data_IF_110808714033
#
_entry.id   IF_110808714033
#
_cell.length_a   1.000
_cell.length_b   1.000
_cell.length_c   1.000
_cell.angle_alpha   90.00
_cell.angle_beta   90.00
_cell.angle_gamma   90.00
#
_symmetry.space_group_name_H-M   'P 1'
#
loop_
_entity.id
_entity.type
_entity.pdbx_description
1 polymer ?
#
# COMPACT_ATOMS: atom_id res chain seq x y z
N UNK A 1 -4.23 15.23 11.65
CA UNK A 1 -2.75 15.20 10.34
C UNK A 1 -1.98 15.99 10.35
N UNK A 2 -1.41 17.20 11.14
CA UNK A 2 -0.66 18.05 11.40
C UNK A 2 0.78 16.87 11.97
N UNK A 3 0.55 16.57 13.29
CA UNK A 3 1.27 15.81 13.90
C UNK A 3 1.46 14.07 13.33
N UNK A 4 0.37 13.96 12.49
CA UNK A 4 1.12 12.37 11.54
C UNK A 4 1.94 12.68 10.49
N UNK A 5 1.64 13.86 9.73
CA UNK A 5 2.64 14.65 8.65
C UNK A 5 3.87 14.78 9.21
N UNK A 6 3.88 15.41 10.82
CA UNK A 6 5.46 16.01 11.02
C UNK A 6 6.20 14.55 11.09
N UNK A 7 5.69 13.51 12.08
CA UNK A 7 6.14 11.77 12.26
C UNK A 7 6.40 11.58 10.85
N UNK A 8 5.42 11.08 10.04
CA UNK A 8 5.61 10.70 8.59
C UNK A 8 6.92 11.32 8.24
N UNK A 9 6.89 13.09 7.90
CA UNK A 9 8.29 13.12 7.70
C UNK A 9 9.92 13.14 7.88
N UNK A 10 9.61 13.01 9.46
CA UNK A 10 10.56 12.88 10.34
C UNK A 10 11.07 11.21 10.11
N UNK A 11 10.64 10.42 9.90
CA UNK A 11 10.90 9.22 10.00
C UNK A 11 11.01 8.36 8.54
N UNK A 12 10.64 9.10 7.69
CA UNK A 12 10.69 8.91 6.37
C UNK A 12 11.83 10.23 5.50
N UNK A 13 12.19 10.73 6.08
CA UNK A 13 13.05 11.21 5.19
C UNK A 13 14.19 11.27 4.42
N UNK A 14 15.08 10.33 4.90
CA UNK A 14 16.08 9.94 3.92
C UNK A 14 15.45 8.47 3.24
N UNK A 15 13.91 8.15 2.71
CA UNK A 15 13.78 7.27 2.55
C UNK A 15 13.11 7.70 0.48
N UNK A 16 13.13 6.78 -0.37
CA UNK A 16 12.66 7.04 -1.28
C UNK A 16 12.31 5.49 -1.76
N UNK A 17 11.01 6.09 -3.02
CA UNK A 17 10.83 4.79 -3.36
C UNK A 17 11.45 3.96 -4.37
N UNK A 18 11.49 3.28 -4.42
CA UNK A 18 12.40 1.84 -4.83
C UNK A 18 12.64 1.73 -6.57
N UNK A 19 14.07 2.24 -7.00
CA UNK A 19 14.36 2.11 -7.65
C UNK A 19 13.92 3.48 -8.28
N UNK A 20 13.93 4.37 -7.71
CA UNK A 20 13.81 6.03 -8.06
C UNK A 20 14.83 7.02 -6.88
N UNK A 21 14.79 7.60 -7.45
CA UNK A 21 15.12 9.24 -6.53
C UNK A 21 13.97 10.04 -5.81
N UNK A 22 12.71 9.80 -6.23
CA UNK A 22 11.53 10.28 -5.42
C UNK A 22 11.75 10.47 -4.06
N UNK A 23 11.24 11.29 -3.16
CA UNK A 23 11.29 11.03 -1.97
C UNK A 23 9.75 10.07 -1.47
N UNK A 24 10.27 9.20 -0.31
CA UNK A 24 9.10 8.56 -0.11
C UNK A 24 7.68 9.08 0.08
N UNK A 25 7.93 10.17 1.15
CA UNK A 25 6.69 11.34 1.69
C UNK A 25 5.94 11.26 0.65
N UNK A 26 6.23 11.38 -0.44
CA UNK A 26 4.99 11.62 -1.98
C UNK A 26 4.10 10.56 -2.03
N UNK A 27 4.64 9.15 -1.68
CA UNK A 27 3.74 8.11 -1.24
C UNK A 27 2.62 8.42 -0.62
N UNK A 28 3.39 8.63 0.72
CA UNK A 28 2.60 8.96 1.92
C UNK A 28 1.12 10.13 1.68
N UNK A 29 1.80 11.19 1.00
CA UNK A 29 1.13 12.03 0.63
C UNK A 29 -0.26 12.30 -0.19
N UNK A 30 0.19 10.97 -1.04
CA UNK A 30 -0.76 10.84 -2.12
C UNK A 30 -2.01 10.06 -1.47
N UNK A 31 -1.47 8.78 -0.77
CA UNK A 31 -2.26 7.76 0.11
C UNK A 31 -3.40 8.65 0.83
N UNK A 32 -2.81 9.86 1.56
CA UNK A 32 -3.02 9.98 2.40
C UNK A 32 -4.53 11.22 1.73
N UNK A 33 -4.41 11.49 0.62
CA UNK A 33 -5.09 12.50 -0.25
C UNK A 33 -6.20 11.75 -0.92
N UNK A 34 -5.64 10.49 -1.19
CA UNK A 34 -6.71 9.65 -2.19
C UNK A 34 -7.66 9.36 -0.64
N UNK A 35 -7.38 9.13 0.45
CA UNK A 35 -7.98 8.42 1.72
C UNK A 35 -9.30 9.51 1.78
N UNK A 36 -8.86 11.21 1.53
CA UNK A 36 -9.86 12.14 1.83
C UNK A 36 -10.68 12.23 0.23
N UNK A 37 -10.19 12.49 -0.81
CA UNK A 37 -10.87 11.96 -1.71
C UNK A 37 -11.96 11.17 -2.31
N UNK A 38 -11.98 10.15 -0.92
CA UNK A 38 -12.70 9.29 -1.20
C UNK A 38 -13.64 8.81 0.11
N UNK A 39 -13.94 9.96 0.71
CA UNK A 39 -14.82 10.09 1.67
C UNK A 39 -14.40 9.59 3.08
N UNK A 40 -12.68 9.40 3.20
CA UNK A 40 -12.20 9.05 4.49
C UNK A 40 -12.02 9.80 5.61
N UNK A 41 -11.91 9.63 7.04
CA UNK A 41 -11.92 10.36 8.20
C UNK A 41 -10.25 11.08 8.43
N UNK A 42 -10.62 12.31 8.82
CA UNK A 42 -9.29 12.59 9.19
C UNK A 42 -8.31 11.93 10.15
N UNK A 43 -8.46 10.82 10.54
CA UNK A 43 -8.00 9.76 11.22
C UNK A 43 -7.68 8.66 10.43
N UNK A 44 -8.37 7.86 9.45
CA UNK A 44 -8.03 7.15 7.85
C UNK A 44 -6.97 8.28 7.10
N UNK A 45 -6.92 9.58 7.03
CA UNK A 45 -6.22 9.82 5.99
C UNK A 45 -4.87 10.55 6.76
N UNK A 46 -4.92 10.42 7.93
CA UNK A 46 -3.25 10.19 9.26
C UNK A 46 -2.95 9.15 9.16
N UNK A 47 -3.92 7.48 9.07
CA UNK A 47 -3.48 6.81 9.26
C UNK A 47 -2.75 6.62 7.86
N UNK A 48 -3.33 6.87 6.47
CA UNK A 48 -2.54 6.86 4.83
C UNK A 48 -1.16 7.49 5.05
N UNK A 49 -0.73 8.31 5.94
CA UNK A 49 0.36 9.16 6.09
C UNK A 49 1.57 8.19 6.72
N UNK A 50 0.83 7.68 7.45
CA UNK A 50 1.63 6.65 8.60
C UNK A 50 1.45 5.03 7.99
N UNK A 51 0.82 4.68 7.33
CA UNK A 51 0.63 3.46 7.55
C UNK A 51 2.03 2.29 6.64
N UNK A 52 3.01 2.72 6.52
CA UNK A 52 4.16 2.03 6.11
C UNK A 52 5.55 2.15 7.32
N UNK A 53 5.11 3.16 8.29
CA UNK A 53 5.74 3.62 9.15
C UNK A 53 6.49 2.33 10.56
N UNK A 54 5.42 1.78 10.72
CA UNK A 54 5.88 0.21 11.30
C UNK A 54 6.32 -0.58 10.73
N UNK A 55 6.48 -1.09 9.11
CA UNK A 55 7.34 -1.72 8.39
C UNK A 55 8.92 -1.07 7.84
N UNK A 56 9.03 0.29 7.71
CA UNK A 56 10.10 0.70 6.94
C UNK A 56 10.66 1.51 7.67
N UNK A 57 10.52 1.67 9.08
CA UNK A 57 11.09 2.54 10.17
C UNK A 57 11.30 2.01 11.73
N UNK A 58 12.23 2.23 12.44
CA UNK A 58 12.58 1.99 13.55
C UNK A 58 11.22 2.96 14.99
N UNK A 59 10.57 3.11 14.43
CA UNK A 59 9.28 3.89 15.22
C UNK A 59 8.61 2.86 16.06
N UNK A 60 8.71 3.08 16.83
CA UNK A 60 7.85 2.31 18.08
C UNK A 60 6.10 2.19 18.03
N UNK A 61 5.67 1.28 17.80
CA UNK A 61 3.69 1.50 18.30
C UNK A 61 3.79 2.40 19.39
N UNK A 62 4.38 2.42 20.71
CA UNK A 62 4.04 3.04 21.51
C UNK A 62 4.34 4.79 21.16
N UNK A 63 5.67 5.29 20.61
CA UNK A 63 5.82 6.41 19.61
C UNK A 63 4.33 6.79 19.36
N UNK A 64 3.89 5.90 18.31
CA UNK A 64 2.67 6.63 17.35
C UNK A 64 1.89 6.60 18.11
N UNK A 65 1.46 5.66 18.91
CA UNK A 65 0.33 5.98 19.95
C UNK A 65 0.33 7.05 20.54
N UNK A 66 1.31 7.39 21.37
CA UNK A 66 1.16 8.47 22.09
C UNK A 66 1.24 9.98 21.20
N UNK A 67 1.68 10.08 19.99
CA UNK A 67 1.77 11.02 19.18
C UNK A 67 0.53 11.35 18.38
N UNK A 68 -0.07 10.33 18.11
CA UNK A 68 -1.68 10.54 17.02
C UNK A 68 -2.94 9.69 17.62
N UNK A 69 -2.87 9.31 18.47
CA UNK A 69 -3.84 8.48 19.78
C UNK A 69 -4.05 7.29 19.35
N UNK A 70 -5.04 6.37 20.09
CA UNK A 70 -5.31 4.67 19.83
C UNK A 70 -6.23 4.68 17.86
N UNK A 71 -6.53 5.43 17.66
CA UNK A 71 -7.99 4.98 16.51
C UNK A 71 -6.92 4.89 15.43
N UNK A 72 -5.88 6.14 15.11
CA UNK A 72 -4.99 5.98 13.90
C UNK A 72 -3.78 5.06 14.35
N UNK A 73 -3.32 4.57 15.08
CA UNK A 73 -2.71 3.58 15.74
C UNK A 73 -2.98 2.00 15.25
N UNK A 74 -4.34 1.95 15.28
CA UNK A 74 -4.92 0.45 14.92
C UNK A 74 -5.08 0.36 13.94
N UNK A 75 -5.61 1.75 13.57
CA UNK A 75 -5.88 1.25 11.28
C UNK A 75 -4.16 1.45 11.13
N UNK A 76 -3.22 2.01 11.74
CA UNK A 76 -1.89 1.76 10.64
C UNK A 76 -1.50 0.18 11.16
N UNK A 77 -2.21 -0.15 12.19
CA UNK A 77 -1.69 -1.79 12.12
C UNK A 77 -1.88 -2.79 11.96
N UNK A 78 -3.28 -2.27 11.15
CA UNK A 78 -4.33 -2.91 10.39
C UNK A 78 -3.58 -3.38 9.12
N UNK A 79 -3.06 -2.30 8.37
CA UNK A 79 -2.30 -1.67 7.42
C UNK A 79 -0.79 -2.68 7.05
N UNK A 80 -0.11 -2.73 8.60
CA UNK A 80 1.22 -3.05 8.77
C UNK A 80 1.51 -4.98 8.10
N UNK A 81 2.53 -5.46 7.69
CA UNK A 81 2.24 -6.50 7.69
C UNK A 81 3.07 -7.03 8.65
N UNK A 82 3.26 -8.45 8.66
CA UNK A 82 3.62 -9.09 9.82
C UNK A 82 4.96 -9.49 9.62
N UNK A 83 6.07 -9.14 10.64
CA UNK A 83 7.29 -8.89 9.94
C UNK A 83 7.90 -10.35 9.87
N UNK A 84 9.04 -10.66 8.67
CA UNK A 84 9.56 -12.46 8.80
C UNK A 84 10.39 -12.26 8.20
N UNK A 85 11.33 -13.36 8.58
CA UNK A 85 13.02 -13.33 8.41
C UNK A 85 13.12 -14.12 7.35
N UNK A 86 11.73 -14.47 7.04
CA UNK A 86 12.09 -15.54 5.52
C UNK A 86 11.85 -14.24 4.04
N UNK A 87 12.99 -14.02 3.36
CA UNK A 87 13.41 -13.32 2.69
C UNK A 87 13.28 -13.88 1.12
N UNK A 88 12.81 -15.47 0.91
CA UNK A 88 12.65 -16.28 0.10
C UNK A 88 11.51 -15.85 -0.75
N UNK A 89 11.69 -16.25 -2.17
CA UNK A 89 10.04 -16.05 -2.63
C UNK A 89 8.73 -16.86 -2.97
N UNK A 90 9.30 -17.63 -1.95
CA UNK A 90 8.35 -18.34 -0.97
C UNK A 90 7.70 -17.70 -0.02
N UNK A 91 9.05 -17.51 0.99
CA UNK A 91 8.36 -16.46 2.31
C UNK A 91 7.97 -15.48 1.71
N UNK A 92 8.11 -14.63 0.69
CA UNK A 92 6.93 -13.26 0.16
C UNK A 92 5.57 -14.09 -0.29
N UNK A 93 5.67 -15.12 -1.36
CA UNK A 93 4.40 -15.50 -1.51
C UNK A 93 3.30 -15.76 -0.14
N UNK A 94 3.87 -16.29 0.60
CA UNK A 94 3.15 -16.48 1.93
C UNK A 94 2.52 -15.43 3.17
N UNK A 95 3.62 -14.39 2.90
CA UNK A 95 3.02 -13.26 3.68
C UNK A 95 2.36 -12.52 2.91
N UNK A 96 2.02 -12.49 1.52
CA UNK A 96 1.35 -12.10 0.59
C UNK A 96 -0.08 -12.68 0.78
N UNK A 97 0.02 -14.12 0.91
CA UNK A 97 -1.54 -14.63 0.83
C UNK A 97 -1.68 -14.17 2.55
N UNK A 98 -0.76 -14.38 3.42
CA UNK A 98 -1.82 -14.03 4.26
C UNK A 98 -2.12 -12.80 5.04
N UNK A 99 -1.77 -11.75 3.96
CA UNK A 99 -2.23 -10.21 3.98
C UNK A 99 -3.54 -10.57 3.31
N UNK A 100 -3.50 -11.55 2.19
CA UNK A 100 -5.18 -11.67 1.64
C UNK A 100 -6.05 -12.42 1.95
N UNK A 101 -5.60 -13.28 3.13
CA UNK A 101 -6.46 -14.20 3.72
C UNK A 101 -7.09 -13.22 5.15
N UNK A 102 -6.68 -11.93 5.60
CA UNK A 102 -7.08 -11.54 6.68
C UNK A 102 -7.51 -9.85 6.55
N UNK A 103 -7.27 -9.73 4.96
CA UNK A 103 -8.48 -8.22 3.87
C UNK A 103 -9.75 -8.39 4.85
N UNK A 104 -10.53 -9.52 4.53
CA UNK A 104 -11.92 -9.82 4.98
C UNK A 104 -12.07 -9.33 6.56
N UNK A 105 -11.45 -10.25 7.08
CA UNK A 105 -11.61 -10.35 8.21
C UNK A 105 -11.78 -8.94 9.44
N UNK A 106 -11.37 -7.67 8.76
CA UNK A 106 -11.53 -6.74 9.29
C UNK A 106 -12.89 -6.26 9.28
N UNK A 107 -13.27 -7.03 9.83
CA UNK A 107 -15.01 -6.40 10.19
C UNK A 107 -15.07 -5.19 11.63
N UNK A 108 -13.78 -5.02 12.09
CA UNK A 108 -14.03 -4.21 13.19
C UNK A 108 -13.36 -2.74 12.53
N UNK A 109 -12.57 -3.06 11.05
CA UNK A 109 -11.70 -2.20 10.57
C UNK A 109 -12.31 -1.81 9.30
N UNK A 110 -13.00 -1.27 8.56
CA UNK A 110 -13.92 -0.56 7.50
C UNK A 110 -12.83 0.61 7.36
N UNK A 111 -12.15 1.01 8.98
CA UNK A 111 -11.67 1.97 8.39
C UNK A 111 -9.95 1.66 7.71
N UNK A 112 -9.13 0.72 7.85
CA UNK A 112 -8.38 0.30 7.60
C UNK A 112 -8.61 -0.41 5.97
N UNK A 113 -9.50 -0.60 5.67
CA UNK A 113 -9.61 -1.27 4.05
C UNK A 113 -9.79 0.15 3.02
N UNK A 114 -9.89 1.01 3.39
CA UNK A 114 -10.23 2.21 2.59
C UNK A 114 -8.23 2.55 2.49
N UNK A 115 -7.55 2.49 3.69
CA UNK A 115 -6.20 3.20 3.64
C UNK A 115 -5.42 2.26 2.53
N UNK A 116 -6.02 0.99 3.02
CA UNK A 116 -5.27 -0.26 2.19
C UNK A 116 -5.23 -0.28 0.91
N UNK A 117 -6.64 -0.15 0.22
CA UNK A 117 -6.51 0.54 -0.86
C UNK A 117 -6.66 1.40 -1.74
N UNK A 118 -6.40 2.66 -0.84
CA UNK A 118 -5.55 3.61 -1.40
C UNK A 118 -4.28 3.60 -1.34
N UNK A 119 -3.52 3.18 -0.70
CA UNK A 119 -2.14 2.42 -0.76
C UNK A 119 -1.91 1.78 -2.35
N UNK A 120 -2.60 0.85 -2.69
CA UNK A 120 -2.63 -0.21 -3.41
C UNK A 120 -3.03 0.35 -4.71
N UNK A 121 -3.90 1.36 -4.87
CA UNK A 121 -4.03 1.87 -6.08
C UNK A 121 -3.06 3.27 -6.36
N UNK A 122 -2.48 3.91 -5.27
CA UNK A 122 -1.20 4.90 -5.53
C UNK A 122 -0.25 3.75 -5.95
N UNK A 123 0.03 2.34 -5.37
CA UNK A 123 1.21 1.76 -6.10
C UNK A 123 1.41 1.38 -7.16
N UNK A 124 0.18 0.85 -8.00
CA UNK A 124 -0.62 0.33 -8.86
C UNK A 124 -0.57 1.53 -10.15
N UNK A 125 -0.90 2.61 -9.92
CA UNK A 125 -0.45 3.88 -10.71
C UNK A 125 1.02 4.11 -11.07
N UNK A 126 1.66 3.77 -9.96
CA UNK A 126 3.17 4.24 -10.01
C UNK A 126 3.62 2.92 -11.34
N UNK A 127 3.20 1.67 -10.79
CA UNK A 127 3.20 0.92 -11.70
C UNK A 127 3.14 0.76 -13.21
N UNK A 128 1.52 1.59 -13.53
CA UNK A 128 1.37 1.90 -14.36
C UNK A 128 2.40 3.24 -15.49
N UNK A 129 2.59 4.02 -14.78
CA UNK A 129 3.66 4.93 -14.98
C UNK A 129 4.89 4.01 -15.77
N UNK A 130 5.66 3.50 -14.76
CA UNK A 130 6.69 3.03 -15.32
C UNK A 130 6.50 2.07 -16.61
N UNK A 131 5.34 1.31 -16.21
CA UNK A 131 5.31 0.75 -17.55
C UNK A 131 4.87 1.02 -19.04
N UNK A 132 4.12 2.30 -18.99
CA UNK A 132 4.91 3.08 -19.73
C UNK A 132 6.08 3.70 -20.37
N UNK A 133 6.66 4.03 -19.21
CA UNK A 133 8.12 4.65 -19.41
C UNK A 133 9.03 3.69 -19.82
N UNK A 134 9.03 2.34 -19.80
CA UNK A 134 9.76 1.36 -20.28
C UNK A 134 9.00 0.84 -21.80
N UNK A 135 8.43 1.43 -22.30
CA UNK A 135 7.44 0.88 -23.67
C UNK A 135 7.07 -0.08 -23.81
N UNK A 136 6.36 -0.53 -22.18
CA UNK A 136 6.17 -2.31 -22.25
C UNK A 136 6.94 -3.22 -22.37
N UNK A 137 8.30 -3.34 -21.92
CA UNK A 137 9.24 -4.12 -22.42
C UNK A 137 9.19 -4.92 -20.75
N UNK A 138 8.63 -6.10 -20.81
CA UNK A 138 8.41 -6.34 -19.60
C UNK A 138 9.56 -7.27 -19.07
N UNK A 139 10.54 -7.53 -19.50
CA UNK A 139 11.74 -7.45 -19.30
C UNK A 139 12.39 -6.51 -18.38
N UNK A 140 12.17 -5.28 -18.28
CA UNK A 140 12.91 -4.28 -17.61
C UNK A 140 11.56 -4.04 -16.36
N UNK A 141 10.50 -4.76 -16.38
CA UNK A 141 9.54 -4.22 -14.86
C UNK A 141 10.17 -4.89 -14.05
N UNK A 142 10.11 -4.64 -12.79
CA UNK A 142 10.09 -5.57 -11.49
C UNK A 142 11.82 -6.02 -11.25
N UNK A 143 12.68 -5.23 -12.16
CA UNK A 143 13.90 -5.20 -11.98
C UNK A 143 14.38 -4.49 -10.68
N UNK A 144 14.96 -5.34 -9.84
CA UNK A 144 15.54 -5.15 -8.52
C UNK A 144 14.30 -5.02 -7.34
N UNK A 145 12.91 -5.56 -8.17
CA UNK A 145 11.75 -6.04 -6.85
C UNK A 145 12.28 -7.13 -5.76
N UNK A 146 11.54 -7.89 -5.05
CA UNK A 146 11.92 -9.35 -4.29
C UNK A 146 11.12 -10.00 -5.32
N UNK A 147 9.99 -9.73 -6.37
CA UNK A 147 8.99 -10.77 -7.01
C UNK A 147 9.20 -10.62 -7.99
N UNK A 148 9.26 -11.19 -9.22
CA UNK A 148 9.52 -10.73 -10.65
C UNK A 148 7.81 -10.71 -11.07
N UNK A 149 7.68 -10.53 -12.47
CA UNK A 149 6.44 -10.42 -13.63
C UNK A 149 5.22 -11.53 -12.71
N UNK A 150 5.20 -12.71 -12.94
CA UNK A 150 4.00 -13.57 -12.13
C UNK A 150 3.56 -13.72 -10.87
N UNK A 151 4.52 -12.89 -9.68
CA UNK A 151 4.25 -13.24 -8.72
C UNK A 151 3.46 -11.73 -8.16
N UNK A 152 3.64 -10.60 -9.12
CA UNK A 152 3.52 -9.47 -9.10
C UNK A 152 1.98 -9.76 -9.93
N UNK A 153 1.77 -10.07 -10.74
CA UNK A 153 0.16 -10.05 -11.70
C UNK A 153 -0.06 -11.25 -10.82
N UNK A 154 0.24 -12.00 -10.01
CA UNK A 154 -0.66 -12.98 -9.05
C UNK A 154 -1.20 -11.98 -8.01
N UNK A 155 0.01 -11.07 -7.38
CA UNK A 155 -0.28 -10.57 -6.33
C UNK A 155 -1.64 -9.15 -6.66
N UNK A 156 -1.14 -8.86 -7.69
CA UNK A 156 -2.08 -7.62 -7.94
C UNK A 156 -3.68 -8.08 -8.62
N UNK A 157 -3.75 -9.11 -9.06
CA UNK A 157 -5.04 -10.03 -9.56
C UNK A 157 -5.73 -10.79 -8.02
N UNK A 158 -5.04 -11.08 -7.40
CA UNK A 158 -5.70 -11.35 -5.72
C UNK A 158 -5.79 -10.54 -5.23
N UNK A 159 -5.18 -8.90 -5.24
CA UNK A 159 -5.75 -8.14 -4.37
C UNK A 159 -7.18 -7.40 -4.81
N UNK A 160 -7.48 -7.40 -6.30
CA UNK A 160 -8.17 -6.97 -6.61
C UNK A 160 -9.34 -7.42 -6.87
N UNK A 161 -9.38 -8.98 -6.90
CA UNK A 161 -10.51 -10.24 -6.14
C UNK A 161 -10.70 -9.75 -4.77
N UNK A 162 -9.43 -9.46 -3.60
CA UNK A 162 -9.85 -9.43 -2.48
C UNK A 162 -10.67 -8.10 -1.81
N UNK A 163 -10.46 -7.16 -2.97
CA UNK A 163 -11.21 -5.88 -2.71
C UNK A 163 -12.44 -5.79 -3.03
N UNK A 164 -13.08 -6.42 -4.24
CA UNK A 164 -14.41 -6.20 -4.57
C UNK A 164 -15.20 -7.00 -4.12
N UNK A 165 -14.86 -8.05 -2.89
CA UNK A 165 -15.12 -8.45 -1.69
C UNK A 165 -15.61 -7.55 -0.71
N UNK A 166 -15.14 -6.11 -0.36
CA UNK A 166 -15.29 -5.63 0.51
C UNK A 166 -15.87 -4.07 0.42
N UNK A 167 -16.25 -3.67 1.81
CA UNK A 167 -17.47 -2.67 1.77
C UNK A 167 -16.32 -0.89 1.18
N UNK A 168 -16.31 -0.70 0.22
CA UNK A 168 -15.33 0.26 0.06
C UNK A 168 -15.34 0.96 -1.59
N UNK A 169 -14.99 2.31 -1.10
CA UNK A 169 -15.80 3.04 -2.89
C UNK A 169 -15.40 2.38 -3.96
N UNK A 170 -16.72 1.73 -5.01
CA UNK A 170 -16.75 1.30 -6.10
C UNK A 170 -15.80 1.73 -7.52
N UNK A 171 -15.79 3.47 -7.31
CA UNK A 171 -15.09 4.00 -8.05
C UNK A 171 -13.27 3.98 -8.03
N UNK A 172 -12.73 3.53 -6.65
CA UNK A 172 -11.58 3.46 -6.42
C UNK A 172 -11.51 1.55 -6.97
N UNK A 173 -12.57 0.86 -6.51
CA UNK A 173 -11.78 -0.51 -7.01
C UNK A 173 -11.87 -0.53 -8.56
N UNK A 174 -12.75 0.34 -9.10
CA UNK A 174 -12.72 -0.02 -10.71
C UNK A 174 -11.50 0.57 -11.13
N UNK A 175 -11.24 1.88 -10.44
CA UNK A 175 -10.19 2.48 -10.65
C UNK A 175 -8.78 1.41 -10.69
N UNK A 176 -8.38 0.96 -9.36
CA UNK A 176 -7.26 -0.27 -8.98
C UNK A 176 -7.35 -1.52 -10.19
N UNK A 177 -8.76 -2.17 -10.46
CA UNK A 177 -8.47 -2.84 -10.92
C UNK A 177 -8.20 -2.70 -13.13
N UNK A 178 -8.90 -1.31 -13.22
CA UNK A 178 -8.07 -0.37 -14.59
C UNK A 178 -6.66 -0.72 -14.65
N UNK A 179 -6.37 -0.04 -13.94
CA UNK A 179 -4.51 -0.29 -13.62
C UNK A 179 -3.65 -1.43 -13.84
N UNK A 180 -4.62 -2.77 -12.94
CA UNK A 180 -4.27 -3.99 -12.99
C UNK A 180 -3.63 -4.46 -14.36
N UNK A 181 -5.03 -3.89 -14.90
CA UNK A 181 -5.64 -4.76 -16.62
C UNK A 181 -4.46 -4.01 -17.61
N UNK A 182 -4.33 -2.64 -17.38
CA UNK A 182 -3.10 -1.67 -17.93
C UNK A 182 -2.19 -2.40 -17.84
N UNK A 183 -1.28 -2.18 -17.21
CA UNK A 183 -0.25 -3.73 -16.90
C UNK A 183 0.18 -5.16 -17.32
N UNK A 184 -0.81 -5.67 -16.87
CA UNK A 184 -0.89 -7.10 -16.88
C UNK A 184 -2.04 -7.71 -17.47
N UNK A 185 -2.78 -6.85 -18.31
CA UNK A 185 -3.81 -7.36 -19.40
C UNK A 185 -3.58 -7.90 -20.72
N UNK A 186 -2.43 -7.29 -21.16
CA UNK A 186 -1.71 -7.61 -22.56
C UNK A 186 -1.19 -8.79 -22.94
N UNK A 187 -1.08 -9.62 -21.41
CA UNK A 187 -0.35 -11.18 -21.31
C UNK A 187 -0.76 -12.54 -22.05
N UNK A 188 -1.39 -12.40 -22.95
CA UNK A 188 -1.68 -13.77 -23.68
C UNK A 188 -1.38 -14.32 -25.25
#
# INVERSE_FOLDING_TARGET
MERAFALANHWHMNLVRKNTKIPYISHLMAVSALVLENGGSPDQASAGLLHDILEDTECSEELLRTTVGDTVTEIVKACTHEPSEDKTLEGWKKRKQHYLDHLPAADRLTDANLVALCDKVHNVECTVRDWHAIKHDQSKMFVGFNAGWDLQLWWYTSLADAFDKLDVPADLRTRFRTAVTTVFGGTQ
#
